data_IF_774035914290
#
_entry.id   IF_774035914290
#
_cell.length_a   1.000
_cell.length_b   1.000
_cell.length_c   1.000
_cell.angle_alpha   90.00
_cell.angle_beta   90.00
_cell.angle_gamma   90.00
#
_symmetry.space_group_name_H-M   'P 1'
#
loop_
_entity.id
_entity.type
_entity.pdbx_description
1 polymer ?
#
# COMPACT_ATOMS: atom_id res chain seq x y z
N UNK A 1 34.27 10.46 10.77
CA UNK A 1 33.65 10.61 9.22
C UNK A 1 33.34 9.17 9.20
N UNK A 2 31.76 8.72 9.02
CA UNK A 2 31.03 7.73 9.02
C UNK A 2 30.98 7.48 7.79
N UNK A 3 31.70 6.33 7.02
CA UNK A 3 32.00 5.79 5.65
C UNK A 3 30.41 5.39 5.38
N UNK A 4 29.76 6.04 4.72
CA UNK A 4 28.23 6.01 4.31
C UNK A 4 28.53 4.33 3.31
N UNK A 5 28.34 3.80 4.19
CA UNK A 5 28.36 2.30 3.51
C UNK A 5 26.64 2.06 2.42
N UNK A 6 26.77 1.97 1.58
CA UNK A 6 25.88 1.90 0.99
C UNK A 6 25.02 0.67 0.93
N UNK A 7 23.60 0.86 1.33
CA UNK A 7 22.68 -0.96 1.85
C UNK A 7 22.45 -0.90 0.23
N UNK A 8 22.87 -1.73 -0.33
CA UNK A 8 22.02 -2.44 -1.14
C UNK A 8 20.68 -3.75 -0.85
N UNK A 9 19.92 -3.76 -1.80
CA UNK A 9 19.00 -4.57 -1.58
C UNK A 9 18.06 -5.07 -2.52
N UNK A 10 18.51 -6.34 -3.24
CA UNK A 10 18.53 -6.87 -4.22
C UNK A 10 16.64 -7.68 -4.00
N UNK A 11 16.25 -6.75 -4.37
CA UNK A 11 14.24 -7.31 -3.98
C UNK A 11 13.95 -8.06 -4.65
N UNK A 12 13.32 -9.41 -3.84
CA UNK A 12 12.45 -10.41 -4.30
C UNK A 12 10.99 -10.03 -3.72
N UNK A 13 10.19 -10.56 -4.80
CA UNK A 13 8.28 -9.42 -4.27
C UNK A 13 8.21 -11.14 -4.44
N UNK A 14 7.23 -11.51 -3.36
CA UNK A 14 6.33 -12.67 -3.72
C UNK A 14 5.07 -11.98 -3.72
N UNK A 15 3.57 -12.90 -4.71
CA UNK A 15 2.60 -12.12 -4.25
C UNK A 15 1.93 -11.86 -3.36
N UNK A 16 2.37 -12.19 -2.26
CA UNK A 16 1.78 -11.96 -0.54
C UNK A 16 1.67 -10.74 -0.14
N UNK A 17 3.26 -10.50 -0.37
CA UNK A 17 3.94 -8.75 -0.25
C UNK A 17 2.94 -8.01 -0.96
N UNK A 18 3.25 -8.32 -2.76
CA UNK A 18 2.19 -7.55 -3.07
C UNK A 18 1.06 -7.07 -3.24
N UNK A 19 -0.06 -8.19 -2.81
CA UNK A 19 -1.31 -8.03 -2.07
C UNK A 19 -1.56 -7.45 -0.88
N UNK A 20 -0.45 -7.75 0.05
CA UNK A 20 -0.37 -6.74 1.02
C UNK A 20 -0.24 -5.49 1.01
N UNK A 21 0.93 -5.01 0.30
CA UNK A 21 0.79 -3.67 0.03
C UNK A 21 -0.18 -3.16 -0.62
N UNK A 22 -0.71 -3.86 -1.54
CA UNK A 22 -2.29 -3.09 -2.81
C UNK A 22 -3.38 -2.93 -1.64
N UNK A 23 -3.42 -3.56 -0.81
CA UNK A 23 -4.39 -3.18 0.33
C UNK A 23 -4.65 -2.49 1.03
N UNK A 24 -2.64 -2.37 1.55
CA UNK A 24 -2.40 -1.12 2.29
C UNK A 24 -2.74 -0.13 1.74
N UNK A 25 -2.48 0.16 0.43
CA UNK A 25 -2.21 1.46 -0.45
C UNK A 25 -3.61 1.68 -0.44
N UNK A 26 -4.74 1.02 -0.76
CA UNK A 26 -6.06 1.60 -1.27
C UNK A 26 -6.98 1.75 0.20
N UNK A 27 -6.59 0.95 1.47
CA UNK A 27 -7.34 1.03 2.64
C UNK A 27 -6.69 2.57 3.45
N UNK A 28 -5.62 2.43 3.53
CA UNK A 28 -5.36 3.25 4.54
C UNK A 28 -4.55 4.77 4.02
N UNK A 29 -3.76 4.44 2.85
CA UNK A 29 -3.02 5.69 2.02
C UNK A 29 -4.22 6.89 1.21
N UNK A 30 -4.44 5.79 0.55
CA UNK A 30 -5.55 6.43 -0.88
C UNK A 30 -7.02 6.77 -0.15
N UNK A 31 -7.39 5.90 1.09
CA UNK A 31 -8.94 5.42 1.36
C UNK A 31 -9.94 5.10 0.32
N UNK A 32 -9.57 4.99 -0.68
CA UNK A 32 -10.30 4.92 -1.84
C UNK A 32 -11.84 4.35 -1.83
N UNK A 33 -11.99 3.29 -0.59
CA UNK A 33 -13.13 2.64 -0.09
C UNK A 33 -14.36 3.48 0.46
N UNK A 34 -13.50 5.37 0.82
CA UNK A 34 -14.39 6.50 1.51
C UNK A 34 -15.48 6.41 0.79
N UNK A 35 -15.57 6.89 -0.60
CA UNK A 35 -16.10 7.28 -1.65
C UNK A 35 -17.59 6.51 -2.06
N UNK A 36 -17.03 5.27 -2.22
CA UNK A 36 -18.25 3.94 -2.24
C UNK A 36 -19.11 3.67 -0.73
N UNK A 37 -18.57 3.72 0.16
CA UNK A 37 -19.13 4.04 1.47
C UNK A 37 -20.14 4.84 2.07
N UNK A 38 -19.55 6.42 1.48
CA UNK A 38 -20.42 7.10 1.94
C UNK A 38 -21.14 7.01 1.25
N UNK A 39 -20.88 7.02 -0.32
CA UNK A 39 -22.49 6.89 -1.00
C UNK A 39 -23.14 5.25 -0.62
N UNK A 40 -22.64 4.14 -0.22
CA UNK A 40 -23.72 3.51 0.90
C UNK A 40 -24.52 3.85 1.90
N UNK A 41 -24.02 4.38 2.82
CA UNK A 41 -24.49 5.31 4.06
C UNK A 41 -25.41 6.18 3.83
N UNK A 42 -25.43 7.01 2.56
CA UNK A 42 -26.98 7.77 1.86
C UNK A 42 -27.10 7.40 1.38
N UNK A 43 -27.32 6.24 0.45
CA UNK A 43 -28.44 5.08 0.29
C UNK A 43 -29.59 4.50 1.53
N UNK A 44 -28.78 4.24 2.21
CA UNK A 44 -28.97 3.26 3.58
C UNK A 44 -29.66 4.31 4.26
N UNK A 45 -29.24 5.18 4.74
CA UNK A 45 -30.48 6.87 5.17
C UNK A 45 -31.55 7.14 4.39
N UNK A 46 -31.44 6.87 2.80
CA UNK A 46 -32.72 7.26 2.48
C UNK A 46 -33.72 6.20 2.52
N UNK A 47 -33.70 4.85 2.34
CA UNK A 47 -34.21 3.52 2.76
C UNK A 47 -34.62 3.67 4.03
N UNK A 48 -33.98 4.24 5.05
CA UNK A 48 -34.61 4.08 6.36
C UNK A 48 -35.54 5.14 6.45
N UNK A 49 -35.54 6.34 6.12
CA UNK A 49 -36.53 7.49 5.92
C UNK A 49 -37.34 7.07 4.64
N UNK A 50 -37.82 6.54 4.02
CA UNK A 50 -38.71 5.96 2.86
C UNK A 50 -39.33 4.71 4.05
N UNK A 51 -39.15 3.56 4.46
CA UNK A 51 -39.40 2.95 5.51
C UNK A 51 -40.51 3.61 6.54
N UNK A 52 -39.85 4.86 6.92
CA UNK A 52 -40.78 5.98 8.14
C UNK A 52 -42.06 6.43 7.07
N UNK A 53 -41.79 6.58 6.34
CA UNK A 53 -42.65 7.86 5.44
C UNK A 53 -44.07 7.29 5.46
N UNK A 54 -44.66 5.71 5.40
CA UNK A 54 -45.94 5.29 5.25
C UNK A 54 -46.30 5.31 3.46
N UNK A 55 -45.57 5.45 2.73
CA UNK A 55 -45.67 6.13 1.44
C UNK A 55 -46.81 4.17 1.18
N UNK A 56 -47.32 3.99 -0.01
CA UNK A 56 -47.50 3.26 -0.56
C UNK A 56 -46.21 2.88 -1.21
N UNK A 57 -45.83 0.94 -1.56
CA UNK A 57 -44.89 0.82 -1.77
C UNK A 57 -43.54 1.21 -1.41
N UNK A 58 -43.47 1.58 -0.37
CA UNK A 58 -42.16 2.14 0.91
C UNK A 58 -41.43 0.85 1.08
N UNK A 59 -41.77 -0.21 1.14
CA UNK A 59 -41.20 -1.40 1.28
C UNK A 59 -40.32 -2.12 0.06
N UNK A 60 -40.86 -2.07 -0.76
CA UNK A 60 -39.98 -2.36 -2.32
C UNK A 60 -39.08 -1.06 -2.32
N UNK A 61 -39.15 -0.20 -2.49
CA UNK A 61 -37.97 1.47 -2.86
C UNK A 61 -36.92 1.29 -1.90
N UNK A 62 -37.27 0.84 -0.35
CA UNK A 62 -36.50 0.71 0.75
C UNK A 62 -35.19 -0.56 0.32
N UNK A 63 -36.16 -1.93 -0.23
CA UNK A 63 -35.38 -3.54 -0.49
C UNK A 63 -34.43 -2.68 -2.01
N UNK A 64 -34.84 -2.10 -2.83
CA UNK A 64 -33.86 -1.51 -3.59
C UNK A 64 -33.22 -0.72 -3.62
N UNK A 65 -33.13 0.24 -2.73
CA UNK A 65 -32.04 1.53 -2.15
C UNK A 65 -30.50 0.61 -1.14
N UNK A 66 -31.11 -0.19 -0.11
CA UNK A 66 -30.77 -1.45 0.20
C UNK A 66 -29.63 -2.18 -0.41
N UNK A 67 -30.41 -2.94 -1.68
CA UNK A 67 -29.87 -3.67 -2.48
C UNK A 67 -28.39 -2.94 -3.00
N UNK A 68 -28.76 -1.66 -3.66
CA UNK A 68 -27.61 -1.17 -4.47
C UNK A 68 -27.10 -0.62 -3.67
N UNK A 69 -26.99 0.01 -2.19
CA UNK A 69 -26.61 0.46 -1.75
C UNK A 69 -25.57 -0.02 -0.87
N UNK A 70 -26.23 -1.47 -0.87
CA UNK A 70 -24.87 -1.90 0.34
C UNK A 70 -24.39 -2.97 -1.03
N UNK A 71 -24.84 -3.53 -2.35
CA UNK A 71 -24.23 -4.05 -3.09
C UNK A 71 -22.98 -3.34 -3.96
N UNK A 72 -23.10 -2.06 -4.46
CA UNK A 72 -21.89 -1.05 -5.10
C UNK A 72 -20.46 -1.76 -4.00
N UNK A 73 -20.00 -1.26 -2.63
CA UNK A 73 -19.20 -1.51 -1.98
C UNK A 73 -18.63 -2.42 -2.37
N UNK A 74 -20.00 -4.13 -2.26
CA UNK A 74 -19.29 -5.12 -2.23
C UNK A 74 -18.78 -5.57 -3.37
N UNK A 75 -19.00 -4.56 -4.75
CA UNK A 75 -18.59 -5.00 -6.07
C UNK A 75 -17.23 -4.25 -6.47
N UNK A 76 -17.69 -3.24 -5.66
CA UNK A 76 -15.97 -2.49 -5.60
C UNK A 76 -14.97 -2.34 -4.79
N UNK A 77 -15.38 -3.39 -4.23
CA UNK A 77 -13.73 -4.71 -3.47
C UNK A 77 -13.40 -5.49 -3.99
N UNK A 78 -14.23 -6.54 -4.36
CA UNK A 78 -14.31 -7.37 -5.43
C UNK A 78 -13.75 -7.02 -6.73
N UNK A 79 -13.85 -6.21 -7.46
CA UNK A 79 -13.41 -5.63 -8.60
C UNK A 79 -11.56 -5.07 -8.35
N UNK A 80 -11.48 -4.56 -7.16
CA UNK A 80 -10.29 -4.60 -6.53
C UNK A 80 -9.11 -5.43 -6.36
N UNK A 81 -9.98 -6.33 -5.36
CA UNK A 81 -9.24 -7.70 -5.35
C UNK A 81 -8.84 -8.57 -6.15
N UNK A 82 -9.82 -8.56 -7.42
CA UNK A 82 -9.49 -8.81 -9.12
C UNK A 82 -8.48 -8.40 -9.73
N UNK A 83 -8.52 -7.33 -9.56
CA UNK A 83 -7.31 -6.69 -10.79
C UNK A 83 -5.95 -6.65 -10.25
N UNK A 84 -6.31 -6.70 -8.69
CA UNK A 84 -4.80 -6.69 -8.00
C UNK A 84 -3.88 -8.61 -8.18
N UNK A 85 -5.28 -9.53 -8.07
CA UNK A 85 -4.69 -10.78 -8.41
C UNK A 85 -4.03 -10.24 -9.84
N UNK A 86 -4.70 -10.05 -11.35
CA UNK A 86 -4.47 -10.15 -12.63
C UNK A 86 -3.14 -9.39 -12.55
N UNK A 87 -3.02 -7.92 -11.62
CA UNK A 87 -1.88 -8.11 -11.95
C UNK A 87 -0.32 -8.30 -11.22
N UNK A 88 -0.75 -9.27 -10.01
CA UNK A 88 0.43 -9.89 -9.66
C UNK A 88 0.57 -11.10 -10.18
N UNK A 89 -0.28 -12.13 -10.87
CA UNK A 89 -0.45 -12.73 -12.30
C UNK A 89 0.66 -12.68 -13.58
N UNK A 90 0.38 -11.04 -13.58
CA UNK A 90 1.06 -10.89 -15.05
C UNK A 90 2.57 -10.27 -14.77
N UNK A 91 2.06 -9.85 -13.37
CA UNK A 91 4.09 -10.29 -13.33
C UNK A 91 5.08 -11.01 -12.78
N UNK A 92 3.69 -12.68 -12.67
CA UNK A 92 4.76 -13.83 -12.53
C UNK A 92 5.18 -13.65 -11.53
N UNK A 93 4.99 -13.09 -9.67
CA UNK A 93 5.30 -13.00 -8.61
C UNK A 93 4.96 -14.30 -8.26
N UNK A 94 5.02 -15.42 -7.84
CA UNK A 94 4.15 -16.57 -7.76
C UNK A 94 5.37 -17.30 -7.04
N UNK A 95 6.31 -17.48 -7.23
CA UNK A 95 7.48 -18.27 -6.18
C UNK A 95 8.76 -17.10 -5.35
N UNK A 96 8.60 -15.57 -5.78
CA UNK A 96 9.35 -14.82 -5.69
C UNK A 96 10.06 -14.13 -6.79
N UNK A 97 9.89 -13.45 -7.12
CA UNK A 97 11.43 -12.69 -8.45
C UNK A 97 11.93 -11.67 -8.05
N UNK A 98 13.26 -11.22 -8.52
CA UNK A 98 13.78 -10.36 -8.85
C UNK A 98 12.93 -9.25 -9.24
N UNK A 99 12.67 -8.63 -8.76
CA UNK A 99 12.01 -7.47 -9.61
C UNK A 99 12.69 -6.04 -9.80
N UNK A 100 13.56 -5.54 -8.78
CA UNK A 100 14.17 -4.47 -8.74
C UNK A 100 15.35 -4.72 -7.42
N UNK A 101 16.81 -3.96 -7.73
CA UNK A 101 17.53 -3.56 -6.58
C UNK A 101 17.77 -1.97 -6.20
N UNK A 102 17.41 -2.17 -4.62
CA UNK A 102 17.53 -0.78 -4.34
C UNK A 102 18.34 -0.48 -3.93
N UNK A 103 19.31 0.53 -4.00
CA UNK A 103 20.87 1.47 -3.15
C UNK A 103 20.27 2.46 -2.60
N UNK A 104 20.29 2.56 -1.24
CA UNK A 104 20.27 3.64 -0.57
C UNK A 104 21.57 4.46 -0.53
N UNK A 105 21.39 5.54 -0.53
CA UNK A 105 22.84 6.24 -0.60
C UNK A 105 22.45 7.45 0.15
N UNK A 106 23.70 8.25 0.85
CA UNK A 106 23.46 9.04 1.53
C UNK A 106 22.57 10.69 1.10
N UNK A 107 22.50 11.11 0.19
CA UNK A 107 21.70 11.50 -0.67
C UNK A 107 20.61 11.19 -1.41
N UNK A 108 20.94 10.33 -2.08
CA UNK A 108 19.55 9.68 -3.04
C UNK A 108 19.77 7.82 -2.36
N UNK A 109 18.29 7.47 -2.99
CA UNK A 109 18.32 5.65 -3.15
C UNK A 109 18.22 5.56 -4.86
N UNK A 110 19.07 5.00 -5.28
CA UNK A 110 18.53 4.40 -6.70
C UNK A 110 17.76 3.28 -6.52
N UNK A 111 17.04 2.88 -7.87
CA UNK A 111 16.48 1.94 -8.03
C UNK A 111 16.53 1.28 -9.64
N UNK A 112 16.84 -0.05 -10.04
CA UNK A 112 17.38 -0.57 -10.77
C UNK A 112 16.47 -1.79 -11.18
N UNK A 113 15.73 -1.34 -12.07
CA UNK A 113 14.85 -2.26 -12.88
C UNK A 113 15.41 -3.69 -12.94
N UNK A 114 14.65 -4.50 -12.65
CA UNK A 114 14.92 -6.40 -13.36
C UNK A 114 14.06 -6.30 -14.34
N UNK A 115 12.93 -5.95 -14.44
CA UNK A 115 11.24 -6.12 -15.18
C UNK A 115 11.57 -5.62 -16.74
N UNK A 116 12.38 -4.65 -16.96
CA UNK A 116 12.81 -3.11 -17.94
C UNK A 116 14.19 -3.77 -17.77
N UNK A 117 14.33 -4.21 -18.83
CA UNK A 117 16.12 -3.98 -19.18
C UNK A 117 16.39 -2.26 -19.04
N UNK A 118 17.43 -1.99 -17.66
CA UNK A 118 18.50 -0.82 -18.09
C UNK A 118 17.49 0.19 -17.46
N UNK A 119 16.00 0.28 -16.94
CA UNK A 119 15.26 1.74 -16.47
C UNK A 119 16.11 1.47 -14.66
N UNK A 120 16.61 2.62 -14.77
CA UNK A 120 17.56 3.53 -13.56
C UNK A 120 16.68 4.29 -12.89
N UNK A 121 16.25 4.48 -11.78
CA UNK A 121 15.20 5.88 -11.11
C UNK A 121 16.36 6.18 -10.16
N UNK A 122 17.04 7.18 -10.12
CA UNK A 122 17.18 7.72 -8.69
C UNK A 122 16.62 8.64 -8.07
N UNK A 123 16.46 8.82 -6.94
CA UNK A 123 15.56 9.94 -6.16
C UNK A 123 15.88 10.22 -5.15
N UNK A 124 16.17 11.99 -5.20
CA UNK A 124 16.86 12.29 -3.61
C UNK A 124 15.88 12.10 -2.60
N UNK A 125 16.71 11.83 -1.68
CA UNK A 125 15.66 11.87 -0.24
C UNK A 125 14.64 12.91 0.09
N UNK A 126 15.20 14.34 -0.36
CA UNK A 126 14.14 15.69 0.06
C UNK A 126 12.81 14.84 -1.14
N UNK A 127 12.80 14.41 -1.92
CA UNK A 127 11.50 14.08 -3.07
C UNK A 127 10.90 13.13 -2.47
N UNK A 128 11.47 12.20 -1.58
CA UNK A 128 10.80 10.95 -1.00
C UNK A 128 9.72 11.59 0.28
N UNK A 129 8.36 10.96 -0.07
CA UNK A 129 7.23 11.38 0.31
C UNK A 129 7.29 10.76 2.44
N UNK A 130 7.82 9.16 1.93
CA UNK A 130 7.00 8.80 3.47
C UNK A 130 7.55 7.41 3.25
N UNK A 131 8.07 7.03 4.52
CA UNK A 131 8.24 5.65 4.83
C UNK A 131 7.24 5.18 6.03
N UNK A 132 6.73 3.26 5.26
CA UNK A 132 6.14 2.95 6.29
C UNK A 132 6.94 1.24 6.72
N UNK A 133 7.22 1.55 7.84
CA UNK A 133 7.59 0.22 8.18
C UNK A 133 6.82 -0.91 8.50
N UNK A 134 6.27 -1.89 7.92
CA UNK A 134 5.18 -2.91 8.21
C UNK A 134 6.15 -4.07 8.90
N UNK A 135 5.60 -5.39 9.15
CA UNK A 135 6.15 -6.53 9.99
C UNK A 135 7.24 -7.15 9.16
N UNK A 136 6.84 -6.92 8.00
CA UNK A 136 7.77 -8.11 6.63
C UNK A 136 8.16 -7.19 5.91
N UNK A 137 8.20 -5.78 5.70
CA UNK A 137 8.43 -4.91 4.57
C UNK A 137 8.33 -3.63 4.89
N UNK A 138 9.59 -2.87 4.62
CA UNK A 138 9.42 -1.53 4.71
C UNK A 138 8.66 -1.04 3.20
N UNK A 139 7.95 0.31 3.25
CA UNK A 139 7.05 0.57 1.95
C UNK A 139 7.61 2.00 2.43
N UNK A 140 8.70 2.25 0.91
CA UNK A 140 9.44 3.41 0.56
C UNK A 140 8.31 4.42 -0.47
N UNK A 141 7.76 5.39 -0.16
CA UNK A 141 7.02 6.03 -1.26
C UNK A 141 7.85 7.14 -2.25
N UNK A 142 8.23 6.86 -3.12
CA UNK A 142 9.04 8.08 -3.49
C UNK A 142 8.12 9.24 -4.45
N UNK A 143 6.64 8.55 -4.63
CA UNK A 143 5.70 9.83 -5.10
C UNK A 143 3.94 9.31 -4.92
N UNK A 144 3.03 10.38 -4.60
CA UNK A 144 1.69 9.45 -4.87
C UNK A 144 1.34 8.22 -4.85
N UNK A 145 2.01 8.05 -6.21
CA UNK A 145 1.39 6.75 -7.05
C UNK A 145 2.48 5.83 -7.05
N UNK A 146 3.76 6.08 -6.22
CA UNK A 146 4.92 5.26 -6.98
C UNK A 146 5.91 4.92 -5.49
N UNK A 147 5.81 3.85 -4.99
CA UNK A 147 5.93 3.04 -4.37
C UNK A 147 6.89 1.59 -4.17
N UNK A 148 7.94 2.08 -3.71
CA UNK A 148 9.26 0.80 -3.37
C UNK A 148 8.63 0.17 -2.38
N UNK A 149 8.66 -1.51 -2.37
CA UNK A 149 8.53 -2.53 -1.13
C UNK A 149 10.19 -2.94 -1.05
N UNK A 150 10.14 -3.23 0.14
CA UNK A 150 11.31 -3.12 0.85
C UNK A 150 11.48 -4.23 1.63
N UNK A 151 11.36 -5.89 0.88
CA UNK A 151 11.26 -6.92 2.28
C UNK A 151 12.14 -7.08 3.42
N UNK A 152 11.77 -7.76 4.21
CA UNK A 152 12.68 -7.89 5.20
C UNK A 152 13.77 -8.62 5.28
N UNK A 153 15.04 -8.71 5.24
CA UNK A 153 15.89 -9.88 5.12
C UNK A 153 16.49 -10.34 4.08
N UNK A 154 16.61 -9.08 3.00
CA UNK A 154 17.01 -8.88 1.78
C UNK A 154 18.01 -8.15 1.93
N UNK A 155 18.15 -7.21 2.62
CA UNK A 155 19.62 -6.32 2.75
C UNK A 155 20.79 -6.85 2.82
N UNK A 156 22.03 -6.25 2.68
CA UNK A 156 23.06 -6.63 3.46
C UNK A 156 23.75 -6.29 4.20
N UNK A 157 22.37 -5.59 5.15
CA UNK A 157 22.54 -5.16 6.35
C UNK A 157 21.26 -5.75 7.49
N UNK A 158 21.35 -5.65 8.60
CA UNK A 158 20.22 -5.82 9.26
C UNK A 158 18.92 -4.74 8.93
N UNK A 159 17.75 -5.56 9.22
CA UNK A 159 16.19 -4.91 8.56
C UNK A 159 16.35 -3.80 9.64
N UNK A 160 17.08 -3.61 10.97
CA UNK A 160 17.00 -2.24 11.77
C UNK A 160 17.69 -0.99 11.01
N UNK A 161 19.00 -1.41 10.94
CA UNK A 161 19.37 -0.79 10.14
C UNK A 161 19.54 0.07 8.85
N UNK A 162 18.69 -1.20 8.13
CA UNK A 162 17.40 -0.10 6.87
C UNK A 162 16.92 0.85 7.16
N UNK A 163 16.23 0.64 8.17
CA UNK A 163 14.94 1.51 9.26
C UNK A 163 15.43 2.76 9.42
N UNK A 164 16.72 2.41 10.55
CA UNK A 164 17.09 3.55 10.82
C UNK A 164 18.23 4.65 10.00
N UNK A 165 18.65 4.01 8.61
CA UNK A 165 18.94 4.61 7.59
C UNK A 165 17.82 5.52 6.67
N UNK A 166 16.63 4.67 6.92
CA UNK A 166 15.64 5.67 5.76
C UNK A 166 15.11 6.77 6.90
N UNK A 167 15.05 6.59 8.01
CA UNK A 167 14.37 7.45 9.17
C UNK A 167 15.38 8.67 9.25
N UNK A 168 17.15 8.62 9.58
CA UNK A 168 17.92 9.77 9.31
C UNK A 168 18.12 10.25 8.02
N UNK A 169 17.29 9.57 6.94
CA UNK A 169 17.58 9.97 5.51
C UNK A 169 16.81 10.83 5.14
N UNK A 170 15.24 10.36 5.77
CA UNK A 170 14.14 11.00 5.28
C UNK A 170 13.57 11.93 6.21
N UNK A 171 13.95 11.65 7.37
CA UNK A 171 13.46 12.69 8.83
C UNK A 171 12.10 11.64 9.42
N UNK A 172 12.16 11.54 10.77
CA UNK A 172 11.07 10.71 11.56
C UNK A 172 9.89 11.04 11.36
N UNK A 173 9.28 12.48 10.85
CA UNK A 173 8.14 13.04 10.61
C UNK A 173 7.47 12.31 9.39
N UNK A 174 8.61 11.95 8.33
CA UNK A 174 7.85 11.31 6.93
C UNK A 174 7.94 9.75 7.42
N UNK A 175 8.65 8.96 8.58
CA UNK A 175 8.56 8.12 8.81
C UNK A 175 7.32 7.58 9.72
N UNK A 176 6.52 6.02 9.23
CA UNK A 176 5.50 5.52 10.41
C UNK A 176 5.75 4.12 10.30
N UNK A 177 5.65 3.69 11.71
CA UNK A 177 5.75 2.53 11.82
C UNK A 177 4.16 2.50 12.07
N UNK A 178 4.06 0.77 11.83
CA UNK A 178 2.10 0.34 11.45
C UNK A 178 2.47 -0.16 12.98
N UNK A 179 0.82 0.21 13.60
CA UNK A 179 0.51 0.01 14.80
C UNK A 179 0.78 -1.95 15.22
N UNK A 180 0.39 -2.64 14.41
CA UNK A 180 0.90 -3.82 14.18
C UNK A 180 1.90 -4.43 14.07
N UNK A 181 3.21 -3.40 13.59
CA UNK A 181 4.75 -3.73 14.18
C UNK A 181 4.46 -2.74 15.36
N UNK A 182 4.27 -2.03 16.20
CA UNK A 182 4.60 -2.08 17.37
C UNK A 182 3.40 -2.55 18.49
N UNK A 183 2.84 -3.47 18.24
CA UNK A 183 1.98 -4.51 19.38
C UNK A 183 2.91 -5.52 19.31
N UNK A 184 4.11 -5.86 18.88
CA UNK A 184 4.98 -7.20 18.76
C UNK A 184 6.42 -6.57 19.10
N UNK A 185 6.98 -5.42 19.88
CA UNK A 185 8.42 -4.84 20.17
C UNK A 185 9.13 -4.28 19.28
N UNK A 186 8.76 -4.58 17.73
CA UNK A 186 9.12 -3.35 16.79
C UNK A 186 9.47 -2.04 16.97
N UNK A 187 10.59 -2.06 17.81
CA UNK A 187 10.84 -0.30 18.21
C UNK A 187 11.98 -0.10 17.10
#
# INVERSE_FOLDING_TARGET
MATGHDIVIPVKLDEKTFRRFARFDMLVLRKRWLRPAVFALILVAFAMVVLFSRLPESGLIAAVLLVVGLGLPIVYIGMFLSTVNIEAQKQRLGKGRKVYTVTLRTQDFTVISHLKAGEVVTVPWKDARQAYRMRNCIYLYAAPTRAYLLPNGQANCSDKEVWDAIVRRLGPEKCRVSWWARLRGVK
#
